data_IF_596614566308
#
_entry.id   IF_596614566308
#
_cell.length_a   1.000
_cell.length_b   1.000
_cell.length_c   1.000
_cell.angle_alpha   90.00
_cell.angle_beta   90.00
_cell.angle_gamma   90.00
#
_symmetry.space_group_name_H-M   'P 1'
#
loop_
_entity.id
_entity.type
_entity.pdbx_description
1 polymer ?
#
# COMPACT_ATOMS: atom_id res chain seq x y z
N UNK A 1 4.05 -16.04 80.81
CA UNK A 1 3.03 -16.76 79.51
C UNK A 1 2.54 -15.89 78.99
N UNK A 2 3.41 -14.38 78.33
CA UNK A 2 2.76 -13.93 77.37
C UNK A 2 3.14 -13.58 76.11
N UNK A 3 4.33 -13.39 75.74
CA UNK A 3 4.90 -13.30 74.40
C UNK A 3 4.79 -14.32 73.54
N UNK A 4 5.05 -15.69 73.99
CA UNK A 4 5.01 -16.84 72.49
C UNK A 4 4.01 -16.98 72.23
N UNK A 5 2.70 -16.69 72.85
CA UNK A 5 1.15 -16.71 72.57
C UNK A 5 1.09 -15.37 71.32
N UNK A 6 1.61 -14.32 71.46
CA UNK A 6 1.02 -13.18 70.43
C UNK A 6 1.91 -13.52 69.11
N UNK A 7 3.48 -14.09 69.24
CA UNK A 7 3.92 -14.97 67.88
C UNK A 7 3.20 -15.90 67.48
N UNK A 8 2.85 -17.04 68.08
CA UNK A 8 1.58 -18.07 67.82
C UNK A 8 0.79 -17.53 67.20
N UNK A 9 0.17 -16.78 67.55
CA UNK A 9 -1.12 -16.08 66.91
C UNK A 9 -0.94 -15.59 65.83
N UNK A 10 -0.06 -14.38 65.68
CA UNK A 10 0.87 -13.85 64.49
C UNK A 10 0.49 -15.11 63.27
N UNK A 11 1.61 -15.95 63.75
CA UNK A 11 2.12 -16.80 62.83
C UNK A 11 0.84 -17.53 61.97
N UNK A 12 -0.17 -17.86 63.03
CA UNK A 12 -1.35 -18.95 62.63
C UNK A 12 -2.34 -17.35 61.65
N UNK A 13 -1.89 -16.46 62.30
CA UNK A 13 -2.83 -15.36 61.30
C UNK A 13 -2.53 -15.13 60.17
N UNK A 14 -0.95 -15.04 59.62
CA UNK A 14 -0.79 -15.21 58.30
C UNK A 14 -1.14 -16.18 57.88
N UNK A 15 -1.05 -17.46 57.99
CA UNK A 15 -1.62 -18.62 57.59
C UNK A 15 -2.39 -18.84 57.35
N UNK A 16 -3.61 -18.41 57.51
CA UNK A 16 -4.94 -18.15 57.69
C UNK A 16 -5.51 -17.25 56.38
N UNK A 17 -4.61 -16.40 56.10
CA UNK A 17 -4.80 -15.47 54.49
C UNK A 17 -4.82 -15.71 52.92
N UNK A 18 -3.65 -16.92 53.11
CA UNK A 18 -3.53 -17.62 51.86
C UNK A 18 -4.75 -18.29 51.09
N UNK A 19 -5.49 -17.55 50.81
CA UNK A 19 -6.91 -18.17 50.51
C UNK A 19 -6.91 -18.16 48.64
N UNK A 20 -6.03 -19.33 48.35
CA UNK A 20 -5.60 -19.38 46.62
C UNK A 20 -6.78 -19.79 46.00
N UNK A 21 -7.65 -19.39 45.47
CA UNK A 21 -8.61 -19.29 44.57
C UNK A 21 -7.75 -20.09 43.37
N UNK A 22 -7.44 -21.27 43.56
CA UNK A 22 -7.07 -22.30 42.31
C UNK A 22 -8.11 -21.98 41.69
N UNK A 23 -8.39 -21.42 40.30
CA UNK A 23 -9.21 -21.54 39.47
C UNK A 23 -8.66 -22.39 38.90
N UNK A 24 -9.26 -23.91 38.29
CA UNK A 24 -8.71 -24.89 38.05
C UNK A 24 -9.09 -24.78 36.61
N UNK A 25 -8.13 -23.90 35.63
CA UNK A 25 -8.54 -23.82 34.55
C UNK A 25 -8.53 -24.81 33.56
N UNK A 26 -10.17 -25.33 33.29
CA UNK A 26 -9.83 -26.23 32.24
C UNK A 26 -10.00 -26.08 30.64
N UNK A 27 -8.22 -26.76 30.24
CA UNK A 27 -8.02 -26.62 29.33
C UNK A 27 -8.52 -27.93 28.59
N UNK A 28 -8.76 -27.35 27.17
CA UNK A 28 -9.61 -28.11 26.29
C UNK A 28 -8.42 -29.29 25.56
N UNK A 29 -7.79 -29.11 25.24
CA UNK A 29 -6.67 -29.60 24.81
C UNK A 29 -5.23 -29.22 25.02
N UNK A 30 -3.94 -29.54 25.26
CA UNK A 30 -2.37 -29.38 24.89
C UNK A 30 -1.91 -29.70 23.87
N UNK A 31 -1.72 -28.81 23.04
CA UNK A 31 -0.96 -29.11 21.50
C UNK A 31 0.69 -28.86 21.70
N UNK A 32 1.29 -29.97 20.93
CA UNK A 32 2.60 -29.41 20.61
C UNK A 32 2.76 -29.13 19.11
N UNK A 33 2.92 -27.72 19.32
CA UNK A 33 3.34 -27.01 17.76
C UNK A 33 4.37 -27.98 16.91
N UNK A 34 3.66 -27.92 15.43
CA UNK A 34 4.44 -29.15 14.42
C UNK A 34 4.99 -27.75 13.40
N UNK A 35 5.68 -28.53 12.71
CA UNK A 35 6.44 -27.81 11.65
C UNK A 35 5.71 -26.79 10.84
N UNK A 36 5.58 -25.74 10.89
CA UNK A 36 4.62 -24.66 9.93
C UNK A 36 3.57 -24.09 10.05
N UNK A 37 3.36 -24.98 11.67
CA UNK A 37 2.25 -24.47 12.51
C UNK A 37 2.27 -22.80 12.74
N UNK A 38 1.55 -21.65 13.02
CA UNK A 38 1.84 -20.62 13.23
C UNK A 38 0.28 -20.22 14.44
N UNK A 39 0.35 -19.41 15.26
CA UNK A 39 -0.29 -18.89 16.46
C UNK A 39 -2.29 -18.88 15.86
N UNK A 40 -1.77 -17.95 14.95
CA UNK A 40 -3.25 -17.85 14.44
C UNK A 40 -4.01 -19.15 13.70
N UNK A 41 -2.82 -19.90 13.32
CA UNK A 41 -3.09 -21.44 12.10
C UNK A 41 -4.18 -22.41 13.54
N UNK A 42 -3.38 -22.62 14.40
CA UNK A 42 -3.74 -23.26 15.53
C UNK A 42 -4.91 -22.43 16.61
N UNK A 43 -5.17 -21.15 16.61
CA UNK A 43 -6.44 -20.26 17.12
C UNK A 43 -7.74 -20.80 16.15
N UNK A 44 -7.18 -20.42 15.12
CA UNK A 44 -8.73 -21.16 13.88
C UNK A 44 -8.72 -22.60 14.07
N UNK A 45 -7.59 -23.40 14.01
CA UNK A 45 -7.54 -25.37 14.27
C UNK A 45 -8.81 -25.51 15.05
N UNK A 46 -8.86 -24.68 16.49
CA UNK A 46 -9.38 -24.36 17.69
C UNK A 46 -10.62 -24.22 17.77
N UNK A 47 -11.12 -23.06 16.40
CA UNK A 47 -12.49 -22.22 16.85
C UNK A 47 -12.05 -21.23 17.85
N UNK A 48 -10.65 -20.84 18.14
CA UNK A 48 -10.44 -19.68 18.88
C UNK A 48 -10.04 -18.25 18.36
N UNK A 49 -10.66 -17.08 18.72
CA UNK A 49 -9.57 -16.15 18.59
C UNK A 49 -8.74 -15.81 18.59
N UNK A 50 -7.30 -15.21 18.35
CA UNK A 50 -5.96 -15.03 18.78
C UNK A 50 -5.93 -14.43 20.31
N UNK A 51 -6.61 -13.64 20.81
CA UNK A 51 -6.83 -13.16 22.41
C UNK A 51 -6.87 -14.23 23.05
N UNK A 52 -7.72 -14.95 22.58
CA UNK A 52 -8.04 -16.04 23.52
C UNK A 52 -6.83 -16.95 23.85
N UNK A 53 -6.20 -17.73 22.59
CA UNK A 53 -5.37 -18.33 22.69
C UNK A 53 -3.79 -17.91 23.39
N UNK A 54 -3.62 -16.39 22.91
CA UNK A 54 -2.63 -15.69 23.67
C UNK A 54 -2.79 -15.34 25.00
N UNK A 55 -4.14 -15.18 25.45
CA UNK A 55 -4.68 -15.02 26.94
C UNK A 55 -4.33 -16.36 27.75
N UNK A 56 -4.35 -17.58 27.24
CA UNK A 56 -4.43 -19.00 27.48
C UNK A 56 -2.94 -19.48 27.70
N UNK A 57 -2.01 -18.51 26.87
CA UNK A 57 -0.07 -19.00 26.44
C UNK A 57 0.76 -17.42 27.08
N UNK A 58 0.44 -16.70 28.37
CA UNK A 58 0.73 -15.56 28.27
C UNK A 58 2.26 -15.14 27.96
N UNK A 59 3.09 -16.11 27.61
CA UNK A 59 4.45 -16.19 27.56
C UNK A 59 4.52 -15.48 25.34
N UNK A 60 3.28 -15.89 24.84
CA UNK A 60 3.19 -15.32 23.22
C UNK A 60 3.03 -13.97 23.84
N UNK A 61 2.73 -13.26 24.77
CA UNK A 61 2.32 -11.91 24.86
C UNK A 61 3.84 -10.59 25.27
N UNK A 62 5.11 -11.73 25.47
CA UNK A 62 6.53 -11.19 25.10
C UNK A 62 6.79 -11.17 24.05
N UNK A 63 7.56 -9.43 24.32
CA UNK A 63 8.47 -9.08 22.81
C UNK A 63 9.41 -10.05 21.96
N UNK A 64 9.15 -10.12 20.52
CA UNK A 64 9.93 -11.27 19.91
C UNK A 64 9.34 -12.26 20.36
N UNK A 65 8.56 -13.02 20.93
CA UNK A 65 8.26 -13.92 20.92
C UNK A 65 8.05 -14.90 19.73
N UNK A 66 8.73 -15.75 19.34
CA UNK A 66 8.71 -16.99 18.07
C UNK A 66 7.91 -18.39 17.88
N UNK A 67 7.06 -18.75 17.79
CA UNK A 67 6.74 -19.98 18.20
C UNK A 67 7.13 -20.74 17.03
N UNK A 68 7.46 -21.99 18.48
CA UNK A 68 8.84 -22.84 17.75
C UNK A 68 8.01 -23.85 17.83
N UNK A 69 9.01 -24.74 16.93
CA UNK A 69 8.24 -26.86 17.21
C UNK A 69 8.80 -27.04 18.24
N UNK A 70 7.93 -27.52 18.76
CA UNK A 70 7.72 -28.60 19.65
C UNK A 70 7.33 -28.05 21.39
N UNK A 71 7.16 -26.64 21.14
CA UNK A 71 6.47 -25.51 21.83
C UNK A 71 5.30 -26.33 22.22
N UNK A 72 4.87 -26.47 23.46
CA UNK A 72 3.48 -27.04 24.37
C UNK A 72 2.32 -25.78 24.32
N UNK A 73 1.43 -25.84 23.94
CA UNK A 73 0.57 -24.94 23.81
C UNK A 73 -1.07 -25.12 24.57
N UNK A 74 -1.31 -24.46 25.70
CA UNK A 74 -2.85 -24.80 26.22
C UNK A 74 -3.72 -23.98 26.01
N UNK A 75 -4.98 -25.18 25.45
CA UNK A 75 -5.83 -24.26 24.30
C UNK A 75 -7.56 -24.56 25.31
N UNK A 76 -7.54 -23.02 25.41
CA UNK A 76 -9.13 -23.19 26.39
C UNK A 76 -9.90 -23.31 25.46
N UNK A 77 -11.16 -23.77 26.45
CA UNK A 77 -12.59 -23.55 26.19
C UNK A 77 -12.92 -22.64 24.83
N UNK A 78 -13.74 -22.55 23.56
CA UNK A 78 -14.24 -21.24 23.80
C UNK A 78 -15.19 -20.50 24.28
N UNK A 79 -15.39 -19.12 24.10
CA UNK A 79 -15.98 -18.12 24.99
C UNK A 79 -17.49 -18.33 24.23
N UNK A 80 -18.68 -18.94 25.14
CA UNK A 80 -19.34 -18.97 24.63
C UNK A 80 -20.62 -17.03 24.09
N UNK A 81 -19.62 -16.25 24.07
CA UNK A 81 -19.96 -15.26 23.06
C UNK A 81 -19.91 -15.53 21.58
N UNK A 82 -20.81 -15.88 20.73
CA UNK A 82 -21.46 -16.28 19.51
C UNK A 82 -20.37 -16.33 18.83
N UNK A 83 -19.13 -17.30 18.27
CA UNK A 83 -18.62 -17.07 17.08
C UNK A 83 -19.24 -17.31 15.59
N UNK A 84 -19.24 -15.55 14.80
CA UNK A 84 -20.20 -15.89 13.64
C UNK A 84 -19.93 -16.88 12.71
N UNK A 85 -18.73 -17.70 13.13
CA UNK A 85 -17.95 -18.87 11.51
C UNK A 85 -18.27 -20.43 12.21
N UNK A 86 -19.34 -20.41 12.98
CA UNK A 86 -19.25 -21.75 13.89
C UNK A 86 -20.69 -22.45 12.06
N UNK A 87 -19.81 -23.89 11.01
CA UNK A 87 -20.43 -24.32 10.40
C UNK A 87 -21.96 -25.03 10.58
N UNK A 88 -22.70 -24.20 10.24
CA UNK A 88 -24.30 -25.04 10.37
C UNK A 88 -24.98 -26.19 9.73
N UNK A 89 -24.60 -27.05 10.29
CA UNK A 89 -25.16 -28.72 9.66
C UNK A 89 -27.03 -28.11 10.01
N UNK A 90 -27.36 -28.50 8.78
CA UNK A 90 -28.74 -28.51 8.09
C UNK A 90 -29.69 -30.28 8.62
N UNK A 91 -30.66 -29.99 9.02
CA UNK A 91 -32.09 -30.73 9.05
C UNK A 91 -32.90 -30.49 8.85
N UNK A 92 -33.85 -30.68 8.20
CA UNK A 92 -35.08 -30.77 7.80
C UNK A 92 -35.88 -30.96 7.73
N UNK A 93 -37.38 -30.12 8.72
CA UNK A 93 -38.31 -31.06 8.46
C UNK A 93 -39.30 -29.62 8.01
N UNK A 94 -40.75 -30.13 7.16
CA UNK A 94 -41.95 -29.36 6.65
C UNK A 94 -42.93 -29.20 7.92
N UNK A 95 -43.74 -28.35 7.77
CA UNK A 95 -44.76 -27.85 6.87
C UNK A 95 -45.86 -26.93 7.74
N UNK A 96 -46.30 -26.16 7.52
CA UNK A 96 -47.78 -25.61 7.26
C UNK A 96 -48.59 -25.46 8.19
N UNK A 97 -49.60 -24.97 8.99
CA UNK A 97 -49.94 -23.04 8.52
C UNK A 97 -50.75 -23.10 9.78
N UNK A 98 -51.78 -21.94 9.86
CA UNK A 98 -52.51 -21.43 8.88
C UNK A 98 -53.26 -20.19 9.70
N UNK A 99 -53.40 -18.81 8.84
CA UNK A 99 -54.30 -17.49 9.23
C UNK A 99 -54.90 -16.93 10.73
N UNK A 100 -54.53 -15.64 10.37
CA UNK A 100 -55.78 -15.07 12.14
C UNK A 100 -55.76 -14.81 12.91
N UNK A 101 -56.03 -13.76 13.55
CA UNK A 101 -56.37 -12.45 13.42
C UNK A 101 -55.83 -11.25 14.35
N UNK A 102 -56.50 -10.53 14.06
CA UNK A 102 -55.70 -8.51 14.86
C UNK A 102 -57.29 -8.60 15.11
N UNK A 103 -57.84 -8.11 16.26
CA UNK A 103 -56.99 -6.52 16.37
C UNK A 103 -56.44 -6.38 17.84
N UNK A 104 -55.73 -5.37 18.24
CA UNK A 104 -54.56 -4.91 19.35
C UNK A 104 -55.20 -3.77 19.03
N UNK A 105 -55.47 -2.63 20.36
CA UNK A 105 -55.98 -1.21 20.63
C UNK A 105 -54.29 -0.60 21.07
N UNK A 106 -53.76 0.77 21.03
CA UNK A 106 -52.93 1.64 21.22
C UNK A 106 -52.10 1.05 22.76
N UNK A 107 -50.96 0.56 22.58
CA UNK A 107 -49.78 0.39 24.17
C UNK A 107 -48.46 0.93 23.71
N UNK A 108 -48.22 1.86 24.35
CA UNK A 108 -46.65 2.63 24.13
C UNK A 108 -45.28 1.24 24.78
N UNK A 109 -44.61 1.25 23.69
CA UNK A 109 -43.38 0.68 24.28
C UNK A 109 -42.29 1.01 23.39
N UNK A 110 -41.03 1.43 24.41
CA UNK A 110 -40.10 1.54 23.96
C UNK A 110 -39.45 0.89 22.90
N UNK A 111 -39.37 1.65 21.52
CA UNK A 111 -38.17 0.86 20.77
C UNK A 111 -36.96 1.24 21.39
N UNK A 112 -36.29 -0.46 21.83
CA UNK A 112 -34.99 -0.30 21.66
C UNK A 112 -34.26 -0.61 20.45
N UNK A 113 -33.33 0.15 19.40
CA UNK A 113 -33.45 -0.08 19.05
C UNK A 113 -32.06 -1.15 18.29
N UNK A 114 -32.98 -1.82 17.78
CA UNK A 114 -31.61 -2.64 17.02
C UNK A 114 -30.94 -2.23 16.69
N UNK A 115 -29.04 -1.66 16.98
CA UNK A 115 -28.63 -0.87 15.73
C UNK A 115 -28.48 -1.88 14.83
N UNK A 116 -28.57 -1.16 13.60
CA UNK A 116 -29.00 -1.38 12.10
C UNK A 116 -26.72 -1.70 11.68
N UNK A 117 -26.65 -2.75 11.53
CA UNK A 117 -25.38 -2.88 11.07
C UNK A 117 -24.70 -2.39 10.33
N UNK A 118 -23.75 -1.10 10.73
CA UNK A 118 -23.28 0.27 10.43
C UNK A 118 -23.22 0.00 8.74
N UNK A 119 -23.89 0.48 7.95
CA UNK A 119 -23.39 0.17 6.49
C UNK A 119 -22.53 1.63 6.17
N UNK A 120 -21.65 1.92 7.03
CA UNK A 120 -20.23 2.43 6.66
C UNK A 120 -18.95 1.84 6.50
N UNK A 121 -18.55 2.11 5.73
CA UNK A 121 -16.98 1.08 5.75
C UNK A 121 -16.27 1.13 6.42
N UNK A 122 -15.50 0.20 7.06
CA UNK A 122 -14.92 0.34 8.04
C UNK A 122 -13.29 -0.22 7.59
N UNK A 123 -12.83 1.07 8.60
CA UNK A 123 -11.29 1.37 7.71
C UNK A 123 -10.02 1.74 8.80
N UNK A 124 -8.89 0.03 8.58
CA UNK A 124 -8.34 0.33 9.71
C UNK A 124 -6.66 1.11 8.72
N UNK A 125 -5.93 1.88 9.72
CA UNK A 125 -4.77 2.19 9.06
C UNK A 125 -3.70 1.51 10.42
N UNK A 126 -2.60 1.12 9.88
CA UNK A 126 -1.53 0.78 10.32
C UNK A 126 0.14 1.18 10.06
N UNK A 127 0.18 2.31 10.08
CA UNK A 127 1.27 2.61 9.89
C UNK A 127 2.25 3.28 11.01
N UNK A 128 3.19 3.73 11.08
CA UNK A 128 3.93 4.72 12.09
C UNK A 128 3.51 6.42 11.73
N UNK A 129 2.63 6.44 12.55
CA UNK A 129 1.73 7.92 12.49
C UNK A 129 2.38 8.60 13.76
N UNK A 130 2.97 9.30 13.51
CA UNK A 130 4.17 9.86 14.34
C UNK A 130 5.29 11.26 13.88
N UNK A 131 5.29 11.90 14.11
CA UNK A 131 6.23 13.52 13.55
C UNK A 131 7.52 13.52 14.02
N UNK A 132 8.44 11.94 14.04
CA UNK A 132 10.04 12.35 14.49
C UNK A 132 10.41 12.32 13.59
N UNK A 133 10.33 11.31 12.42
CA UNK A 133 11.16 11.04 11.72
C UNK A 133 11.17 11.59 9.78
N UNK A 134 11.43 10.81 9.09
CA UNK A 134 10.74 10.87 7.48
C UNK A 134 9.79 10.29 7.44
N UNK A 135 9.68 8.86 7.83
CA UNK A 135 8.80 7.68 7.51
C UNK A 135 7.69 8.49 7.96
N UNK A 136 7.53 8.75 9.53
CA UNK A 136 6.47 9.55 10.53
C UNK A 136 5.89 10.39 9.67
N UNK A 137 6.83 11.53 9.17
CA UNK A 137 6.59 12.66 9.06
C UNK A 137 5.01 12.29 7.55
N UNK A 138 5.76 11.81 6.53
CA UNK A 138 5.22 11.25 5.04
C UNK A 138 4.09 9.90 5.76
N UNK A 139 3.86 9.51 6.68
CA UNK A 139 2.67 8.15 6.79
C UNK A 139 1.88 9.39 7.46
N UNK A 140 1.81 10.05 8.08
CA UNK A 140 0.99 11.24 9.01
C UNK A 140 0.29 12.19 7.55
N UNK A 141 1.09 12.41 7.01
CA UNK A 141 0.54 12.85 5.50
C UNK A 141 -0.41 12.34 4.92
N UNK A 142 0.21 10.95 4.69
CA UNK A 142 -0.72 9.93 4.13
C UNK A 142 -2.36 9.82 4.81
N UNK A 143 -1.97 9.41 6.18
CA UNK A 143 -3.07 9.57 6.57
C UNK A 143 -3.94 10.78 6.74
N UNK A 144 -3.90 11.81 6.37
CA UNK A 144 -4.25 13.08 6.64
C UNK A 144 -4.77 13.05 4.88
N UNK A 145 -4.62 12.52 3.71
CA UNK A 145 -4.79 12.59 2.68
C UNK A 145 -6.04 11.42 2.37
N UNK A 146 -5.89 10.34 3.19
CA UNK A 146 -7.20 9.30 3.38
C UNK A 146 -8.20 9.84 4.51
N UNK A 147 -7.97 10.46 5.38
CA UNK A 147 -9.02 11.36 6.45
C UNK A 147 -9.92 12.29 4.69
N UNK A 148 -9.23 13.25 3.83
CA UNK A 148 -9.91 13.65 3.19
C UNK A 148 -10.19 13.48 2.24
N UNK A 149 -10.25 12.03 1.61
CA UNK A 149 -11.09 10.83 0.74
C UNK A 149 -12.51 10.41 1.92
N UNK A 150 -12.32 10.18 2.75
CA UNK A 150 -13.55 10.13 3.84
C UNK A 150 -14.39 11.05 3.83
N UNK A 151 -14.01 12.50 4.40
CA UNK A 151 -14.48 13.59 4.27
C UNK A 151 -15.21 13.65 2.46
N UNK A 152 -14.69 13.69 1.73
CA UNK A 152 -15.24 13.94 0.73
C UNK A 152 -16.46 12.73 0.01
N UNK A 153 -16.45 11.60 0.29
CA UNK A 153 -17.23 10.41 0.34
C UNK A 153 -18.52 10.30 1.23
N UNK A 154 -18.16 11.23 2.70
CA UNK A 154 -19.08 10.76 2.97
C UNK A 154 -19.86 12.33 2.57
N UNK A 155 -19.84 13.34 2.00
CA UNK A 155 -20.71 14.48 1.56
C UNK A 155 -21.80 13.86 -0.20
N UNK A 156 -21.02 12.34 -0.57
CA UNK A 156 -21.35 11.53 -2.01
C UNK A 156 -22.31 10.66 -1.19
N UNK A 157 -22.42 10.17 0.65
CA UNK A 157 -23.24 8.99 0.92
C UNK A 157 -23.03 8.46 1.67
N UNK A 158 -21.63 7.72 1.56
CA UNK A 158 -20.35 7.13 2.02
C UNK A 158 -20.09 7.22 3.19
N UNK A 159 -20.92 6.50 4.31
CA UNK A 159 -20.12 6.47 5.48
C UNK A 159 -18.59 5.91 5.70
N UNK A 160 -17.85 6.18 6.79
CA UNK A 160 -16.12 5.60 6.52
C UNK A 160 -16.85 5.66 8.31
N UNK A 161 -16.08 4.70 9.14
CA UNK A 161 -15.32 4.45 10.40
C UNK A 161 -14.10 3.99 10.39
N UNK A 162 -13.24 4.77 10.85
CA UNK A 162 -11.96 5.01 10.71
C UNK A 162 -11.06 4.81 12.24
N UNK A 163 -10.25 3.49 12.01
CA UNK A 163 -9.54 3.57 13.37
C UNK A 163 -7.92 3.38 12.38
N UNK A 164 -7.28 4.18 13.75
CA UNK A 164 -6.07 4.20 13.10
C UNK A 164 -4.96 4.39 14.14
N UNK A 165 -3.93 3.21 14.06
CA UNK A 165 -3.11 2.90 15.13
C UNK A 165 -1.82 3.00 14.22
N UNK A 166 -0.47 3.90 15.35
CA UNK A 166 0.87 4.11 15.36
C UNK A 166 1.26 2.31 15.32
N UNK A 167 2.21 2.46 14.32
CA UNK A 167 2.84 1.48 14.49
C UNK A 167 4.34 1.65 14.19
N UNK A 168 5.24 1.89 15.07
CA UNK A 168 6.81 1.88 15.27
C UNK A 168 7.19 0.99 14.46
N UNK A 169 8.21 1.26 13.75
CA UNK A 169 9.42 0.68 12.90
C UNK A 169 9.88 -0.61 13.90
N UNK A 170 9.86 -0.69 15.24
CA UNK A 170 10.92 -1.66 15.74
C UNK A 170 9.51 -2.64 16.37
N UNK A 171 8.14 -2.08 16.06
CA UNK A 171 7.14 -2.85 17.23
C UNK A 171 6.76 -4.09 16.48
N UNK A 172 6.32 -5.08 17.52
CA UNK A 172 5.62 -6.46 17.30
C UNK A 172 4.60 -5.94 16.94
N UNK A 173 4.02 -5.57 15.78
CA UNK A 173 2.58 -5.23 15.59
C UNK A 173 1.38 -5.90 15.69
N UNK A 174 1.81 -7.25 16.70
CA UNK A 174 0.69 -8.29 17.06
C UNK A 174 0.10 -7.61 18.20
N UNK A 175 1.26 -6.81 19.04
CA UNK A 175 0.53 -6.15 20.18
C UNK A 175 -0.63 -5.37 19.46
N UNK A 176 -0.71 -4.03 18.48
CA UNK A 176 -1.48 -3.92 17.88
C UNK A 176 -2.52 -4.12 17.14
N UNK A 177 -2.80 -5.71 16.43
CA UNK A 177 -3.45 -6.62 15.97
C UNK A 177 -4.21 -6.96 17.58
N UNK A 178 -4.09 -7.09 18.34
CA UNK A 178 -5.20 -7.37 19.98
C UNK A 178 -6.13 -5.92 20.09
N UNK A 179 -5.63 -4.89 19.38
CA UNK A 179 -6.05 -3.67 19.77
C UNK A 179 -8.03 -3.52 19.28
N UNK A 180 -8.65 -3.03 19.63
CA UNK A 180 -10.27 -2.61 19.56
C UNK A 180 -10.67 -2.19 18.18
N UNK A 181 -11.48 -3.04 17.80
CA UNK A 181 -11.70 -2.34 16.61
C UNK A 181 -10.92 -3.25 15.07
N UNK A 182 -9.66 -3.56 14.93
CA UNK A 182 -9.19 -4.26 14.21
C UNK A 182 -9.10 -5.41 13.49
N UNK A 183 -9.80 -6.45 13.80
CA UNK A 183 -10.59 -7.31 13.62
C UNK A 183 -11.89 -7.23 12.93
N UNK A 184 -12.40 -6.07 13.32
CA UNK A 184 -14.08 -6.09 12.34
C UNK A 184 -13.62 -4.87 11.19
N UNK A 185 -12.63 -4.61 10.38
CA UNK A 185 -12.08 -3.46 9.42
C UNK A 185 -12.44 -4.33 7.93
N UNK A 186 -13.12 -3.61 7.19
CA UNK A 186 -12.94 -4.37 5.62
C UNK A 186 -11.78 -4.07 5.28
N UNK A 187 -11.43 -3.52 5.84
CA UNK A 187 -9.96 -3.15 4.91
C UNK A 187 -8.94 -2.74 5.82
N UNK A 188 -7.62 -2.48 5.63
CA UNK A 188 -6.25 -2.12 6.50
C UNK A 188 -5.32 -1.39 5.54
N UNK A 189 -4.82 -0.57 5.66
CA UNK A 189 -4.21 0.50 5.21
C UNK A 189 -2.52 0.00 6.00
N UNK A 190 -1.37 -0.88 5.16
CA UNK A 190 -0.31 -1.16 6.00
C UNK A 190 0.06 -1.86 5.49
N UNK A 191 1.38 -2.90 6.13
CA UNK A 191 2.33 -2.10 7.19
C UNK A 191 3.41 -1.17 6.08
N UNK A 192 4.35 -0.34 6.51
CA UNK A 192 5.35 0.13 5.83
C UNK A 192 5.99 -0.78 5.50
N UNK A 193 6.75 -1.43 7.04
CA UNK A 193 7.49 -1.93 7.07
C UNK A 193 7.80 -3.74 6.86
N UNK A 194 8.91 -4.22 5.65
CA UNK A 194 8.89 -5.67 5.68
C UNK A 194 8.65 -6.62 6.19
N UNK A 195 9.42 -6.12 7.63
CA UNK A 195 9.29 -7.49 8.87
C UNK A 195 7.55 -7.65 9.94
N UNK A 196 6.66 -6.63 9.47
CA UNK A 196 5.57 -6.48 9.46
C UNK A 196 4.34 -7.35 8.65
N UNK A 197 4.72 -7.56 7.76
CA UNK A 197 3.76 -7.71 6.53
C UNK A 197 3.61 -9.21 7.03
N UNK A 198 4.18 -10.45 6.87
CA UNK A 198 3.65 -11.45 7.28
C UNK A 198 2.65 -11.44 8.55
N UNK A 199 3.02 -10.67 9.49
CA UNK A 199 1.98 -11.12 10.42
C UNK A 199 0.39 -10.31 10.17
N UNK A 200 0.64 -9.56 9.59
CA UNK A 200 -0.63 -8.52 9.68
C UNK A 200 -1.28 -8.93 8.21
N UNK A 201 -0.79 -9.81 6.94
CA UNK A 201 -1.60 -10.67 5.93
C UNK A 201 -2.03 -11.60 6.98
N UNK A 202 -1.33 -12.58 7.90
CA UNK A 202 -1.87 -13.85 8.27
C UNK A 202 -3.09 -13.34 9.14
N UNK A 203 -3.65 -11.61 9.75
CA UNK A 203 -4.45 -11.57 10.49
C UNK A 203 -5.81 -11.15 9.32
N UNK A 204 -5.18 -10.36 8.45
CA UNK A 204 -6.12 -9.95 7.76
C UNK A 204 -6.71 -11.14 6.63
N UNK A 205 -5.91 -12.32 6.54
CA UNK A 205 -6.34 -13.85 5.90
C UNK A 205 -7.40 -14.22 6.84
N UNK A 206 -7.16 -14.32 7.90
CA UNK A 206 -7.98 -14.47 9.04
C UNK A 206 -9.27 -14.27 9.26
N UNK A 207 -9.95 -12.76 9.30
CA UNK A 207 -10.56 -12.37 9.70
C UNK A 207 -11.39 -11.95 8.11
N UNK A 208 -10.69 -11.96 6.78
CA UNK A 208 -11.14 -11.57 5.56
C UNK A 208 -10.99 -10.17 5.17
N UNK A 209 -10.42 -9.41 5.83
CA UNK A 209 -9.87 -7.72 5.80
C UNK A 209 -9.07 -7.87 4.26
N UNK A 210 -9.18 -6.87 3.96
CA UNK A 210 -8.75 -6.33 2.38
C UNK A 210 -7.30 -5.56 3.19
N UNK A 211 -6.34 -6.18 2.59
CA UNK A 211 -4.53 -5.73 3.27
C UNK A 211 -4.37 -4.63 2.20
N UNK A 212 -4.18 -3.13 1.95
CA UNK A 212 -3.61 -2.49 0.89
C UNK A 212 -2.56 -2.36 1.57
N UNK A 213 -0.94 -2.61 1.15
CA UNK A 213 0.17 -2.20 1.11
C UNK A 213 0.52 -0.88 -0.06
N UNK A 214 0.61 -0.36 0.66
CA UNK A 214 0.37 1.50 -0.23
C UNK A 214 1.97 1.79 -0.48
N UNK A 215 2.93 1.25 0.06
CA UNK A 215 4.19 1.89 -0.47
C UNK A 215 5.50 0.25 -0.68
N UNK A 216 6.37 0.60 -1.00
CA UNK A 216 7.73 -0.66 -1.32
C UNK A 216 7.92 -1.43 -0.34
N UNK A 217 7.47 -2.53 -0.08
CA UNK A 217 8.49 -3.14 0.70
C UNK A 217 8.89 -4.33 0.11
N UNK A 218 9.78 -5.07 0.49
CA UNK A 218 10.45 -6.25 0.12
C UNK A 218 9.95 -7.57 0.16
N UNK A 219 10.13 -8.44 -0.50
CA UNK A 219 8.99 -9.67 -0.21
C UNK A 219 8.01 -10.07 -1.05
N UNK A 220 7.73 -11.36 -1.12
CA UNK A 220 6.73 -11.72 -2.78
C UNK A 220 5.15 -12.59 -1.76
N UNK A 221 4.78 -11.88 -0.56
CA UNK A 221 3.51 -12.54 0.62
C UNK A 221 2.41 -12.36 -0.62
N UNK A 222 2.10 -11.27 -1.39
CA UNK A 222 1.14 -10.78 -2.81
C UNK A 222 1.01 -11.95 -3.53
N UNK A 223 2.09 -13.17 -3.80
CA UNK A 223 1.81 -14.23 -4.52
C UNK A 223 1.37 -15.60 -3.61
N UNK A 224 1.39 -15.40 -2.60
CA UNK A 224 0.45 -16.16 -1.30
C UNK A 224 -0.90 -16.14 -0.53
N UNK A 225 -0.75 -14.47 -0.54
CA UNK A 225 -1.72 -14.03 -0.08
C UNK A 225 -3.18 -13.28 -1.02
N UNK A 226 -4.15 -14.11 -0.74
CA UNK A 226 -5.79 -13.42 -1.90
C UNK A 226 -6.22 -11.52 -1.22
N UNK A 227 -6.01 -11.60 -0.14
CA UNK A 227 -5.99 -10.56 0.34
C UNK A 227 -5.27 -9.58 0.33
N UNK A 228 -4.12 -9.84 -0.40
CA UNK A 228 -3.21 -8.39 -0.22
C UNK A 228 -3.31 -7.62 -1.72
N UNK A 229 -3.24 -6.13 -1.68
CA UNK A 229 -3.68 -5.22 -2.85
C UNK A 229 -2.52 -4.17 -2.55
N UNK A 230 -0.80 -4.76 -3.42
CA UNK A 230 0.52 -4.46 -2.91
C UNK A 230 0.37 -3.07 -4.83
N UNK A 231 0.58 -2.11 -3.77
CA UNK A 231 0.47 -0.49 -4.88
C UNK A 231 2.09 -0.82 -5.59
N UNK A 232 2.95 -0.81 -5.17
CA UNK A 232 4.27 -0.86 -5.08
C UNK A 232 4.64 -1.82 -6.13
N UNK A 233 5.36 -1.05 -7.78
CA UNK A 233 5.66 -2.49 -8.52
C UNK A 233 7.47 -2.22 -7.83
N UNK A 234 8.28 -3.82 -8.07
CA UNK A 234 9.19 -4.12 -7.77
C UNK A 234 10.34 -3.18 -8.89
N UNK A 235 11.91 -2.38 -8.79
CA UNK A 235 12.55 -1.83 -9.37
C UNK A 235 12.93 -2.68 -10.98
N UNK A 236 12.79 -4.10 -11.26
CA UNK A 236 13.01 -4.79 -11.80
C UNK A 236 11.76 -4.74 -12.56
N UNK A 237 10.31 -4.88 -12.29
CA UNK A 237 9.67 -4.93 -13.06
C UNK A 237 8.68 -3.38 -13.63
N UNK A 238 9.07 -2.16 -12.54
CA UNK A 238 9.21 -1.19 -13.31
C UNK A 238 10.24 -0.37 -15.02
N UNK A 239 11.21 -1.74 -14.72
CA UNK A 239 12.28 -1.87 -15.42
C UNK A 239 11.80 -2.37 -16.98
N UNK A 240 11.31 -3.28 -16.95
CA UNK A 240 10.53 -4.23 -17.47
C UNK A 240 9.48 -3.68 -18.54
N UNK A 241 8.50 -2.89 -18.02
CA UNK A 241 7.51 -1.78 -18.06
C UNK A 241 8.22 -0.54 -18.77
N UNK A 242 9.17 -0.27 -18.48
CA UNK A 242 9.99 1.01 -18.87
C UNK A 242 10.03 0.62 -20.34
N UNK A 243 11.15 -0.53 -20.42
CA UNK A 243 11.36 -1.13 -22.11
C UNK A 243 10.59 -1.25 -22.73
N UNK A 244 9.35 -2.19 -22.66
CA UNK A 244 8.30 -2.65 -22.91
C UNK A 244 7.84 -0.91 -23.63
N UNK A 245 7.78 -0.14 -22.96
CA UNK A 245 6.78 1.10 -23.09
C UNK A 245 7.83 1.25 -24.07
N UNK A 246 8.85 1.97 -24.20
CA UNK A 246 9.94 2.60 -25.23
C UNK A 246 9.76 1.28 -26.40
N UNK A 247 9.90 0.35 -26.59
CA UNK A 247 10.06 -0.05 -27.31
C UNK A 247 8.26 -0.82 -28.01
N UNK A 248 7.15 -0.17 -27.69
CA UNK A 248 6.06 0.18 -28.16
C UNK A 248 5.53 1.33 -28.77
N UNK A 249 6.58 2.29 -28.23
CA UNK A 249 5.99 3.66 -28.38
C UNK A 249 7.54 4.39 -29.87
N UNK A 250 9.00 3.57 -29.95
CA UNK A 250 9.47 4.16 -30.39
C UNK A 250 10.06 3.23 -31.82
N UNK A 251 8.68 2.57 -32.86
CA UNK A 251 9.01 2.04 -33.74
C UNK A 251 9.74 2.19 -34.94
N UNK A 252 10.52 3.47 -35.15
CA UNK A 252 10.88 3.80 -36.43
C UNK A 252 12.10 4.95 -35.57
N UNK A 253 12.81 5.09 -34.89
CA UNK A 253 13.86 5.78 -34.09
C UNK A 253 15.09 5.58 -34.63
N UNK A 254 16.46 6.33 -34.37
CA UNK A 254 17.64 6.28 -33.58
C UNK A 254 18.05 6.39 -32.02
N UNK A 255 18.18 5.09 -31.03
CA UNK A 255 18.00 6.06 -30.06
C UNK A 255 19.82 6.10 -29.45
N UNK A 256 19.79 6.90 -29.03
CA UNK A 256 21.28 7.62 -28.21
C UNK A 256 21.23 7.44 -27.25
N UNK A 257 22.36 7.14 -26.24
CA UNK A 257 22.58 6.52 -25.19
C UNK A 257 23.65 7.58 -25.09
N UNK A 258 23.10 8.22 -23.80
CA UNK A 258 24.53 9.25 -23.59
C UNK A 258 25.03 9.61 -22.36
N UNK A 259 26.30 8.67 -21.79
CA UNK A 259 27.49 8.95 -20.49
C UNK A 259 26.96 9.95 -20.35
N UNK A 260 27.05 9.63 -19.16
CA UNK A 260 26.98 11.58 -18.16
C UNK A 260 27.96 11.54 -17.23
N UNK A 261 29.03 10.51 -17.41
CA UNK A 261 29.84 10.04 -16.38
C UNK A 261 29.80 10.56 -14.88
N UNK A 262 28.64 9.52 -14.78
CA UNK A 262 27.84 9.65 -13.26
C UNK A 262 28.39 8.12 -12.96
N UNK A 263 29.30 7.92 -12.23
CA UNK A 263 29.64 6.77 -11.43
C UNK A 263 28.86 6.30 -10.27
N UNK A 264 28.02 7.75 -9.78
CA UNK A 264 26.90 6.90 -8.63
C UNK A 264 25.11 6.30 -9.56
N UNK A 265 24.92 6.52 -10.42
CA UNK A 265 23.89 5.99 -11.33
C UNK A 265 23.40 4.85 -10.95
N UNK A 266 22.29 4.47 -10.92
CA UNK A 266 21.65 3.59 -10.76
C UNK A 266 20.75 2.74 -11.86
N UNK A 267 20.66 3.72 -12.87
CA UNK A 267 20.17 3.79 -14.60
C UNK A 267 20.38 2.50 -15.40
N UNK A 268 21.96 1.94 -14.62
CA UNK A 268 22.61 0.82 -15.89
C UNK A 268 21.68 -0.07 -15.92
N UNK A 269 20.91 -0.83 -15.01
CA UNK A 269 20.48 -2.13 -15.55
C UNK A 269 19.60 -1.81 -16.46
N UNK A 270 18.39 -0.15 -16.69
CA UNK A 270 17.42 -0.24 -17.70
C UNK A 270 18.52 0.10 -19.04
N UNK A 271 19.00 0.68 -18.68
CA UNK A 271 19.71 1.21 -20.12
C UNK A 271 20.81 0.02 -20.79
N UNK A 272 21.22 -1.01 -20.36
CA UNK A 272 21.70 -2.76 -20.66
C UNK A 272 20.26 -3.33 -20.71
N UNK A 273 19.49 -3.22 -20.14
CA UNK A 273 18.46 -4.04 -20.42
C UNK A 273 17.30 -3.74 -22.08
N UNK A 274 17.46 -2.50 -21.80
CA UNK A 274 17.34 -1.46 -23.99
C UNK A 274 18.18 -1.97 -24.47
N UNK A 275 19.16 -1.24 -24.40
CA UNK A 275 20.15 -2.09 -25.57
C UNK A 275 19.93 -3.62 -26.08
N UNK A 276 20.29 -4.27 -24.92
CA UNK A 276 19.85 -5.91 -25.33
C UNK A 276 18.41 -6.26 -25.93
N UNK A 277 17.45 -5.41 -26.31
CA UNK A 277 16.36 -6.10 -26.83
C UNK A 277 16.53 -5.02 -28.28
N UNK A 278 17.19 -3.76 -28.06
CA UNK A 278 17.20 -3.28 -29.44
C UNK A 278 18.45 -4.27 -30.01
N UNK A 279 19.18 -4.36 -29.55
CA UNK A 279 20.03 -5.37 -30.39
C UNK A 279 19.61 -7.10 -31.09
N UNK A 280 18.27 -7.70 -30.05
CA UNK A 280 17.79 -8.73 -30.58
C UNK A 280 16.81 -8.26 -31.65
N UNK A 281 16.33 -6.96 -31.41
CA UNK A 281 15.23 -6.69 -32.57
C UNK A 281 16.15 -5.89 -34.08
N UNK A 282 17.67 -6.20 -33.80
CA UNK A 282 17.76 -5.54 -34.88
C UNK A 282 18.00 -4.03 -35.11
N UNK A 283 17.49 -3.14 -34.43
CA UNK A 283 17.53 -1.48 -34.08
C UNK A 283 19.17 -1.02 -33.75
N UNK A 284 19.46 -0.56 -34.81
CA UNK A 284 20.48 -0.05 -34.25
C UNK A 284 20.46 1.24 -33.61
N UNK A 285 22.08 1.83 -32.41
CA UNK A 285 21.64 2.54 -31.60
C UNK A 285 23.05 3.06 -31.27
N UNK A 286 23.43 4.49 -31.41
CA UNK A 286 24.76 5.41 -30.90
C UNK A 286 24.64 5.09 -29.10
N UNK A 287 26.33 5.29 -28.95
CA UNK A 287 26.81 5.97 -27.70
C UNK A 287 27.63 6.90 -27.55
N UNK A 288 27.67 8.07 -26.86
CA UNK A 288 28.45 8.93 -27.11
C UNK A 288 28.13 9.27 -25.63
N UNK A 289 29.03 10.43 -24.99
CA UNK A 289 29.21 10.99 -23.95
C UNK A 289 29.08 12.61 -23.89
N UNK A 290 28.32 13.06 -22.68
CA UNK A 290 28.45 14.69 -22.65
C UNK A 290 29.33 15.79 -22.35
N UNK A 291 30.75 15.48 -22.40
CA UNK A 291 32.52 15.85 -22.71
C UNK A 291 32.79 15.84 -23.62
N UNK A 292 32.12 14.97 -24.91
CA UNK A 292 32.57 15.01 -26.09
C UNK A 292 31.95 16.49 -26.88
N UNK A 293 33.45 16.82 -27.85
CA UNK A 293 33.25 18.01 -28.67
C UNK A 293 31.97 17.98 -29.51
N UNK A 294 31.80 18.77 -29.65
CA UNK A 294 30.32 19.18 -30.39
C UNK A 294 30.18 17.95 -31.69
N UNK A 295 31.25 18.36 -32.62
CA UNK A 295 31.47 17.54 -33.75
C UNK A 295 31.56 15.80 -33.67
N UNK A 296 32.15 15.43 -32.43
CA UNK A 296 31.75 14.08 -32.14
C UNK A 296 30.28 13.82 -31.50
N UNK A 297 29.81 14.40 -30.77
CA UNK A 297 28.67 14.60 -30.29
C UNK A 297 27.46 14.33 -31.34
N UNK A 298 27.64 15.20 -32.34
CA UNK A 298 26.55 15.06 -33.47
C UNK A 298 26.75 13.68 -34.29
N UNK A 299 27.90 13.24 -34.39
CA UNK A 299 28.21 11.74 -34.90
C UNK A 299 26.98 10.76 -34.37
N UNK A 300 26.50 11.04 -33.47
CA UNK A 300 25.75 10.25 -32.57
C UNK A 300 24.07 10.05 -33.00
N UNK A 301 24.21 11.64 -34.29
CA UNK A 301 22.44 11.33 -34.71
C UNK A 301 22.33 10.82 -36.29
N UNK A 302 21.40 10.21 -36.66
CA UNK A 302 20.38 9.87 -37.94
C UNK A 302 19.87 11.08 -38.19
N UNK A 303 19.91 12.26 -39.23
CA UNK A 303 18.72 13.28 -40.03
C UNK A 303 17.33 12.67 -40.32
N UNK A 304 17.91 11.39 -40.70
CA UNK A 304 16.87 10.32 -41.74
C UNK A 304 15.55 9.47 -40.40
N UNK A 305 15.73 10.05 -39.44
CA UNK A 305 15.62 9.35 -38.04
C UNK A 305 14.70 10.52 -37.02
N UNK A 306 13.70 10.11 -36.28
CA UNK A 306 13.53 10.60 -34.86
C UNK A 306 14.83 10.15 -34.45
N UNK A 307 15.61 10.85 -33.28
CA UNK A 307 16.50 10.66 -32.28
C UNK A 307 15.97 10.30 -31.12
N UNK A 308 16.28 8.95 -30.49
CA UNK A 308 15.60 9.68 -29.04
C UNK A 308 16.54 9.52 -27.64
N UNK A 309 17.32 10.25 -27.12
CA UNK A 309 18.11 10.36 -26.44
C UNK A 309 17.48 9.85 -25.53
N UNK A 310 19.05 9.20 -24.52
CA UNK A 310 18.88 8.30 -23.09
C UNK A 310 19.65 8.86 -22.56
N UNK A 311 19.39 9.25 -21.30
CA UNK A 311 20.60 9.13 -20.23
C UNK A 311 21.34 8.15 -20.07
N UNK A 312 22.31 7.86 -19.25
CA UNK A 312 22.65 6.70 -18.11
C UNK A 312 22.28 7.05 -16.49
N UNK A 313 21.97 8.47 -16.78
CA UNK A 313 21.39 8.53 -15.16
C UNK A 313 19.82 9.20 -15.20
N UNK A 314 19.18 9.61 -13.96
CA UNK A 314 18.41 10.36 -13.86
C UNK A 314 18.76 11.39 -12.89
N UNK A 315 19.74 11.74 -12.71
CA UNK A 315 20.38 12.57 -11.71
C UNK A 315 20.28 14.54 -12.57
N UNK A 316 19.68 15.34 -11.68
CA UNK A 316 19.61 16.69 -12.20
C UNK A 316 20.38 17.45 -12.57
N UNK A 317 21.92 17.69 -12.16
CA UNK A 317 23.14 18.41 -12.85
C UNK A 317 23.40 17.59 -14.09
N UNK A 318 23.79 16.13 -14.39
CA UNK A 318 23.56 15.77 -16.02
C UNK A 318 22.69 15.86 -17.04
N UNK A 319 21.38 16.05 -16.47
CA UNK A 319 20.27 16.29 -17.22
C UNK A 319 20.20 17.75 -17.76
N UNK A 320 20.85 19.02 -16.87
CA UNK A 320 20.93 19.94 -17.55
C UNK A 320 22.29 19.97 -17.99
N UNK A 321 23.20 19.22 -17.76
CA UNK A 321 24.67 19.22 -18.54
C UNK A 321 24.47 18.71 -20.53
N UNK A 322 23.72 17.59 -20.12
CA UNK A 322 23.14 17.30 -21.98
C UNK A 322 22.31 17.83 -22.15
N UNK A 323 21.00 18.58 -21.57
CA UNK A 323 20.07 19.39 -22.37
C UNK A 323 20.78 20.88 -22.61
N UNK A 324 21.88 21.39 -22.04
CA UNK A 324 22.95 22.48 -22.71
C UNK A 324 23.71 22.04 -23.83
N UNK A 325 24.12 20.70 -23.98
CA UNK A 325 24.46 20.27 -24.87
C UNK A 325 24.08 19.83 -26.34
N UNK A 326 22.82 19.57 -26.04
CA UNK A 326 21.69 19.26 -27.11
C UNK A 326 21.16 20.61 -27.64
N UNK A 327 20.98 21.68 -26.64
CA UNK A 327 21.16 23.32 -27.63
C UNK A 327 22.62 23.60 -28.40
N UNK A 328 23.54 23.68 -27.82
CA UNK A 328 24.52 23.60 -28.58
C UNK A 328 24.77 23.02 -29.85
N UNK A 329 24.05 21.51 -29.96
CA UNK A 329 24.07 20.56 -31.48
C UNK A 329 22.72 21.15 -31.93
N UNK A 330 21.73 21.75 -31.69
CA UNK A 330 20.65 22.29 -32.02
C UNK A 330 20.94 23.21 -32.87
N UNK A 331 21.74 24.30 -32.30
CA UNK A 331 22.45 25.32 -32.62
C UNK A 331 23.00 25.55 -34.07
N UNK A 332 24.06 24.04 -33.91
CA UNK A 332 24.97 24.18 -34.75
C UNK A 332 24.96 22.53 -35.71
N UNK A 333 23.57 22.18 -35.79
CA UNK A 333 23.35 21.54 -37.07
C UNK A 333 21.58 21.08 -36.60
N UNK A 334 20.80 22.28 -37.17
CA UNK A 334 19.04 22.37 -37.16
C UNK A 334 18.74 21.53 -37.76
N UNK A 335 17.21 20.92 -37.46
CA UNK A 335 16.64 20.21 -38.10
C UNK A 335 16.66 19.00 -37.71
N UNK A 336 17.36 18.55 -37.04
CA UNK A 336 17.50 16.88 -36.46
C UNK A 336 16.27 17.19 -35.40
N UNK A 337 15.29 15.80 -35.89
CA UNK A 337 14.32 15.43 -35.12
C UNK A 337 14.65 14.84 -33.61
N UNK A 338 14.61 15.28 -32.43
CA UNK A 338 14.86 14.99 -31.29
C UNK A 338 13.67 14.69 -30.27
N UNK A 339 14.04 13.66 -29.18
CA UNK A 339 13.07 13.58 -28.03
C UNK A 339 13.66 12.80 -27.00
N UNK A 340 13.37 13.15 -25.71
CA UNK A 340 14.00 13.00 -24.76
C UNK A 340 13.72 12.06 -23.95
N UNK A 341 14.22 10.36 -23.61
CA UNK A 341 13.02 9.49 -22.62
C UNK A 341 14.12 9.11 -21.68
N UNK A 342 13.45 9.84 -20.67
CA UNK A 342 13.84 9.85 -19.11
C UNK A 342 13.65 9.07 -17.79
N UNK A 343 13.49 9.89 -16.83
CA UNK A 343 13.41 9.02 -15.29
C UNK A 343 12.32 10.03 -14.83
N UNK A 344 11.61 9.05 -13.63
CA UNK A 344 10.53 9.55 -12.87
C UNK A 344 10.83 10.92 -12.12
N UNK A 345 12.16 10.85 -11.61
CA UNK A 345 13.16 11.79 -10.71
C UNK A 345 13.26 13.41 -11.16
N UNK A 346 13.10 13.19 -12.74
CA UNK A 346 12.82 14.61 -13.46
C UNK A 346 11.76 15.41 -13.25
N UNK A 347 10.96 14.48 -12.98
CA UNK A 347 9.66 15.40 -12.84
C UNK A 347 9.37 16.30 -11.33
N UNK A 348 10.67 16.12 -10.44
CA UNK A 348 10.82 16.79 -9.17
C UNK A 348 11.08 18.15 -9.79
N UNK A 349 11.98 18.33 -10.87
CA UNK A 349 12.65 19.14 -11.33
C UNK A 349 11.78 20.05 -12.75
N UNK A 350 10.64 19.24 -12.92
CA UNK A 350 10.44 19.53 -14.66
C UNK A 350 9.85 21.04 -14.51
N UNK A 351 9.76 22.04 -13.75
CA UNK A 351 9.54 22.94 -13.52
C UNK A 351 10.29 24.13 -14.10
N UNK A 352 11.48 23.57 -14.09
CA UNK A 352 12.88 24.51 -14.13
C UNK A 352 13.47 24.03 -15.55
N UNK A 353 12.86 22.87 -16.08
CA UNK A 353 13.41 22.41 -17.43
C UNK A 353 11.89 22.23 -18.50
N UNK A 354 11.24 23.23 -18.06
CA UNK A 354 9.47 22.73 -18.80
C UNK A 354 9.76 23.16 -20.24
N UNK A 355 10.28 24.25 -20.63
CA UNK A 355 10.64 24.54 -22.08
C UNK A 355 11.43 23.56 -23.28
N UNK A 356 12.51 23.43 -22.27
CA UNK A 356 13.75 22.42 -22.84
C UNK A 356 13.29 21.01 -22.84
N UNK A 357 11.88 20.45 -22.28
CA UNK A 357 11.20 19.70 -22.13
C UNK A 357 10.02 19.50 -23.36
N UNK A 358 9.26 20.49 -23.64
CA UNK A 358 8.53 20.58 -24.86
C UNK A 358 9.38 20.80 -26.16
N UNK A 359 10.34 21.39 -26.20
CA UNK A 359 11.40 21.28 -26.99
C UNK A 359 12.05 20.29 -27.26
N UNK A 360 12.54 19.31 -26.91
CA UNK A 360 13.19 17.95 -27.06
C UNK A 360 12.37 16.75 -27.08
N UNK A 361 10.57 16.98 -26.75
CA UNK A 361 9.59 16.10 -27.01
C UNK A 361 10.05 14.69 -25.67
N UNK A 362 9.48 14.99 -24.55
CA UNK A 362 10.42 14.55 -23.46
C UNK A 362 8.80 13.32 -22.83
N UNK A 363 9.64 12.42 -22.92
CA UNK A 363 8.99 10.78 -22.13
C UNK A 363 9.56 10.31 -21.08
N UNK A 364 8.67 10.57 -19.99
CA UNK A 364 9.10 10.36 -18.46
C UNK A 364 8.08 8.97 -17.90
N UNK A 365 8.72 7.62 -18.01
CA UNK A 365 8.43 7.15 -17.29
C UNK A 365 7.79 6.98 -15.81
N UNK A 366 6.75 6.64 -15.34
CA UNK A 366 6.55 6.66 -14.11
C UNK A 366 5.07 6.05 -13.89
N UNK A 367 4.74 5.53 -12.39
CA UNK A 367 3.39 4.97 -12.03
C UNK A 367 2.42 6.18 -11.62
N UNK A 368 3.04 7.27 -11.42
CA UNK A 368 2.05 8.56 -10.84
C UNK A 368 2.82 9.90 -11.64
N UNK A 369 1.58 10.73 -11.64
CA UNK A 369 2.27 12.06 -11.85
C UNK A 369 1.20 13.27 -10.94
N UNK A 370 2.52 14.13 -10.62
CA UNK A 370 1.62 15.33 -9.89
C UNK A 370 1.24 16.24 -10.99
N UNK A 371 0.30 16.91 -11.08
CA UNK A 371 0.00 18.20 -11.85
C UNK A 371 -0.11 18.92 -11.09
N UNK A 372 0.28 20.26 -10.83
CA UNK A 372 0.30 21.58 -10.32
C UNK A 372 -1.04 22.30 -10.88
N UNK A 373 -1.05 22.34 -12.17
CA UNK A 373 -1.45 23.32 -13.16
C UNK A 373 -3.24 23.01 -13.24
N UNK A 374 -3.67 21.56 -12.78
CA UNK A 374 -4.63 20.85 -12.46
C UNK A 374 -5.47 21.49 -11.57
N UNK A 375 -7.16 22.10 -11.96
CA UNK A 375 -7.68 22.81 -10.58
C UNK A 375 -8.29 21.68 -9.76
N UNK A 376 -8.05 20.41 -10.00
CA UNK A 376 -8.07 19.29 -8.80
C UNK A 376 -7.56 19.26 -7.94
N UNK A 377 -5.59 19.46 -8.08
CA UNK A 377 -4.92 19.04 -7.57
C UNK A 377 -5.04 20.68 -6.96
N UNK A 378 -5.05 21.94 -7.03
CA UNK A 378 -5.07 22.84 -6.88
C UNK A 378 -6.07 23.17 -5.40
N UNK A 379 -7.29 22.64 -5.80
CA UNK A 379 -8.30 22.45 -4.71
C UNK A 379 -8.30 21.15 -3.59
N UNK A 380 -7.79 20.57 -3.82
CA UNK A 380 -7.03 19.32 -2.76
C UNK A 380 -6.01 20.19 -1.73
N UNK A 381 -5.17 20.49 -2.66
CA UNK A 381 -3.81 21.40 -1.92
C UNK A 381 -4.74 22.49 -1.01
N UNK A 382 -5.10 23.70 -1.54
CA UNK A 382 -6.24 24.54 -0.50
C UNK A 382 -6.73 23.58 0.23
N UNK A 383 -7.67 22.80 0.22
CA UNK A 383 -8.52 21.97 1.18
C UNK A 383 -7.18 20.91 2.46
N UNK A 384 -6.33 20.75 1.93
CA UNK A 384 -5.30 19.96 3.01
C UNK A 384 -4.55 21.56 4.00
N UNK A 385 -4.33 22.23 3.27
CA UNK A 385 -3.81 24.20 4.00
C UNK A 385 -5.21 24.04 5.07
N UNK A 386 -6.44 24.15 4.78
CA UNK A 386 -7.76 24.97 5.26
C UNK A 386 -7.97 23.49 6.52
N UNK A 387 -7.25 22.70 6.67
CA UNK A 387 -7.73 21.08 7.48
C UNK A 387 -6.83 21.33 8.02
N UNK A 388 -5.26 21.19 7.76
CA UNK A 388 -4.20 21.06 8.68
C UNK A 388 -3.42 22.19 9.00
N UNK A 389 -3.73 23.42 8.58
CA UNK A 389 -3.03 24.20 8.78
C UNK A 389 -0.96 24.71 8.19
N UNK A 390 -1.13 24.00 7.29
CA UNK A 390 0.27 23.41 6.69
C UNK A 390 0.30 22.91 5.09
N UNK A 391 1.40 23.05 4.55
CA UNK A 391 1.50 22.92 2.91
C UNK A 391 1.65 21.25 3.10
N UNK A 392 1.66 20.76 1.90
CA UNK A 392 1.56 19.42 1.18
C UNK A 392 3.57 19.39 1.49
N UNK A 393 4.09 17.94 1.68
CA UNK A 393 5.27 18.23 1.67
C UNK A 393 5.89 17.69 0.23
N UNK A 394 6.90 18.35 0.53
CA UNK A 394 7.59 18.47 -1.24
C UNK A 394 8.56 17.30 -1.52
N UNK A 395 7.66 16.30 -1.79
CA UNK A 395 8.02 15.10 -2.04
C UNK A 395 7.20 14.31 -3.71
N UNK A 396 7.76 13.48 -4.26
CA UNK A 396 7.03 12.60 -5.07
C UNK A 396 7.41 11.03 -5.42
N UNK A 397 6.11 10.46 -5.18
CA UNK A 397 4.74 11.38 -5.44
C UNK A 397 4.50 12.01 -3.82
N UNK A 398 3.38 13.03 -4.08
CA UNK A 398 2.96 13.35 -3.00
C UNK A 398 2.20 12.86 -1.72
N UNK A 399 2.33 12.24 -0.48
CA UNK A 399 2.06 11.72 0.10
C UNK A 399 0.45 11.84 0.62
N UNK A 400 0.02 12.76 0.50
CA UNK A 400 -1.24 13.10 0.74
C UNK A 400 -1.80 13.08 -0.16
N UNK A 401 -1.68 13.26 -1.36
CA UNK A 401 -2.53 13.16 -2.63
C UNK A 401 -2.57 11.55 -3.12
N UNK A 402 -1.77 10.48 -2.48
CA UNK A 402 -1.38 9.38 -2.85
C UNK A 402 -2.56 8.43 -1.94
N UNK A 403 -2.23 9.52 -0.95
CA UNK A 403 -3.56 8.59 0.69
C UNK A 403 -5.00 9.08 0.05
N UNK A 404 -5.19 10.04 -0.37
CA UNK A 404 -6.03 10.60 -1.32
C UNK A 404 -6.89 9.30 -2.28
N UNK A 405 -5.70 9.59 -3.30
CA UNK A 405 -6.08 8.47 -3.95
C UNK A 405 -6.38 7.16 -3.70
N UNK A 406 -6.16 6.89 -2.84
CA UNK A 406 -6.33 5.40 -2.87
C UNK A 406 -7.25 5.17 -1.39
N UNK A 407 -7.38 6.03 -0.64
CA UNK A 407 -9.26 6.15 0.14
C UNK A 407 -10.50 6.00 -1.20
N UNK A 408 -10.41 7.07 -2.14
CA UNK A 408 -11.41 7.72 -3.17
C UNK A 408 -11.08 6.06 -4.11
N UNK A 409 -9.72 5.04 -4.21
CA UNK A 409 -10.30 4.02 -4.61
C UNK A 409 -11.07 3.17 -4.47
N UNK A 410 -10.27 3.10 -2.85
CA UNK A 410 -10.37 1.58 -1.86
C UNK A 410 -11.72 2.02 -1.49
N UNK A 411 -12.21 2.88 -1.05
CA UNK A 411 -13.17 3.38 -0.30
C UNK A 411 -14.63 2.67 -1.23
N UNK A 412 -14.66 3.51 -2.32
CA UNK A 412 -16.08 3.10 -3.05
C UNK A 412 -15.29 1.67 -3.79
N UNK A 413 -14.58 1.13 -3.76
CA UNK A 413 -14.66 -0.68 -4.48
C UNK A 413 -15.31 -0.67 -3.27
N UNK A 414 -15.15 -1.12 -2.26
CA UNK A 414 -15.45 -1.74 -1.02
C UNK A 414 -16.81 -1.39 -0.82
N UNK A 415 -17.32 -0.41 -0.30
CA UNK A 415 -18.67 0.24 -0.47
C UNK A 415 -19.43 -0.62 -1.88
N UNK A 416 -19.03 -0.57 -3.13
CA UNK A 416 -19.64 -1.05 -4.37
C UNK A 416 -20.11 -3.51 -4.47
N UNK A 417 -18.74 -3.17 -4.20
CA UNK A 417 -18.55 -5.17 -4.10
C UNK A 417 -18.26 -5.73 -2.67
N UNK A 418 -17.83 -5.12 -1.29
CA UNK A 418 -17.31 -6.11 -0.44
C UNK A 418 -16.27 -6.69 -0.69
N UNK A 419 -16.93 -8.24 -0.23
CA UNK A 419 -15.57 -8.98 -0.51
C UNK A 419 -15.27 -9.30 -1.77
N UNK A 420 -16.37 -9.29 -3.02
CA UNK A 420 -16.01 -9.40 -4.23
C UNK A 420 -14.84 -8.49 -5.26
N UNK A 421 -14.17 -7.34 -4.06
CA UNK A 421 -13.95 -6.13 -4.91
C UNK A 421 -12.26 -6.91 -4.88
N UNK A 422 -11.99 -6.79 -6.56
CA UNK A 422 -10.80 -7.05 -7.11
C UNK A 422 -9.91 -6.06 -7.48
N UNK A 423 -10.20 -4.67 -7.63
CA UNK A 423 -9.44 -3.94 -8.23
C UNK A 423 -9.75 -3.77 -9.56
N UNK A 424 -9.93 -4.32 -10.24
CA UNK A 424 -10.02 -4.41 -11.91
C UNK A 424 -10.62 -2.81 -12.13
N UNK A 425 -10.54 -2.47 -13.52
CA UNK A 425 -11.08 -0.72 -14.00
C UNK A 425 -12.09 -0.90 -13.86
N UNK A 426 -12.86 -1.44 -14.14
CA UNK A 426 -14.29 -1.39 -14.19
C UNK A 426 -15.39 -1.23 -12.74
N UNK A 427 -14.56 -1.90 -11.72
CA UNK A 427 -15.08 -1.97 -10.42
C UNK A 427 -15.58 -0.28 -9.75
N UNK A 428 -14.41 0.33 -10.21
CA UNK A 428 -14.28 1.94 -9.51
C UNK A 428 -13.69 3.29 -10.77
N UNK A 429 -15.03 3.90 -10.66
CA UNK A 429 -15.49 5.10 -11.41
C UNK A 429 -14.93 5.94 -11.09
N UNK A 430 -13.07 5.89 -10.82
CA UNK A 430 -12.96 7.43 -10.18
C UNK A 430 -11.66 7.68 -11.05
N UNK A 431 -11.46 9.23 -11.25
CA UNK A 431 -10.40 9.41 -12.09
C UNK A 431 -9.46 10.11 -11.26
N UNK A 432 -8.01 9.45 -10.70
CA UNK A 432 -6.96 10.18 -9.87
C UNK A 432 -6.72 11.83 -9.98
N UNK A 433 -5.91 12.14 -8.70
CA UNK A 433 -5.56 13.20 -9.52
C UNK A 433 -3.69 13.35 -8.78
N UNK A 434 -3.41 12.36 -8.93
CA UNK A 434 -1.82 11.42 -8.82
C UNK A 434 -1.62 10.31 -9.42
N UNK A 435 -2.14 9.52 -8.55
CA UNK A 435 -1.98 8.15 -8.69
C UNK A 435 -3.40 7.04 -8.93
N UNK A 436 -3.02 6.71 -10.07
CA UNK A 436 -3.63 5.49 -10.65
C UNK A 436 -3.60 4.29 -10.42
N UNK A 437 -4.99 3.93 -10.24
CA UNK A 437 -4.83 2.07 -9.69
C UNK A 437 -5.33 1.36 -10.70
N UNK A 438 -4.53 0.37 -10.86
CA UNK A 438 -5.26 -1.11 -12.11
C UNK A 438 -4.95 -1.68 -11.08
N UNK A 439 -5.44 -2.95 -10.05
CA UNK A 439 -5.13 -3.91 -9.79
C UNK A 439 -4.89 -5.45 -10.63
N UNK A 440 -4.28 -6.05 -10.83
CA UNK A 440 -4.38 -7.10 -11.83
C UNK A 440 -3.63 -8.16 -10.28
N UNK A 441 -4.45 -9.59 -10.71
CA UNK A 441 -3.98 -10.98 -10.27
C UNK A 441 -2.97 -11.56 -10.21
N UNK A 442 -2.46 -11.89 -8.83
CA UNK A 442 -1.52 -12.94 -8.72
C UNK A 442 -1.39 -14.55 -9.46
N UNK A 443 -0.57 -15.25 -9.31
CA UNK A 443 -1.00 -16.31 -10.53
C UNK A 443 -1.41 -17.26 -8.50
N UNK A 444 -1.15 -16.78 -7.82
CA UNK A 444 -1.95 -17.86 -6.42
C UNK A 444 -2.33 -17.25 -5.54
N UNK A 445 -2.31 -15.60 -5.46
CA UNK A 445 -2.02 -14.68 -4.35
C UNK A 445 -3.34 -13.80 -4.41
N UNK A 446 -2.98 -12.69 -4.34
CA UNK A 446 -3.52 -11.51 -4.16
C UNK A 446 -3.36 -10.22 -5.04
N UNK A 447 -3.17 -9.20 -5.65
CA UNK A 447 -3.15 -8.37 -6.41
C UNK A 447 -2.22 -7.23 -6.62
N UNK A 448 -1.60 -7.31 -7.22
CA UNK A 448 -0.68 -5.93 -7.84
C UNK A 448 -1.09 -5.12 -8.59
N UNK A 449 -0.87 -3.65 -8.32
CA UNK A 449 -1.17 -2.41 -9.55
C UNK A 449 0.09 -2.72 -10.73
N UNK A 450 -0.75 -2.86 -11.51
CA UNK A 450 -0.25 -2.84 -12.91
C UNK A 450 -0.42 -1.34 -13.70
N UNK A 451 -0.54 -0.34 -13.03
CA UNK A 451 -0.57 0.84 -14.02
C UNK A 451 0.98 1.30 -14.22
N UNK A 452 1.58 1.85 -15.14
CA UNK A 452 2.11 2.27 -15.67
C UNK A 452 1.88 3.53 -16.69
N UNK A 453 2.80 4.46 -16.81
CA UNK A 453 2.33 5.80 -17.99
C UNK A 453 3.76 6.45 -18.29
N UNK A 454 3.64 6.67 -19.48
CA UNK A 454 4.62 7.76 -20.03
C UNK A 454 3.99 9.36 -19.58
N UNK A 455 4.41 9.99 -18.94
CA UNK A 455 4.28 11.74 -18.95
C UNK A 455 5.06 12.31 -20.59
N UNK A 456 4.24 12.95 -21.17
CA UNK A 456 4.94 13.33 -22.39
C UNK A 456 4.72 14.74 -22.51
N UNK A 457 5.85 15.40 -22.50
CA UNK A 457 6.03 16.74 -22.82
C UNK A 457 5.89 16.85 -24.04
N UNK A 458 5.29 17.25 -25.00
CA UNK A 458 4.61 17.81 -26.34
C UNK A 458 5.53 19.12 -26.95
N UNK A 459 5.78 18.68 -28.05
CA UNK A 459 6.74 20.09 -28.81
C UNK A 459 5.31 21.24 -29.03
N UNK A 460 4.12 20.80 -28.72
CA UNK A 460 2.95 21.71 -28.96
C UNK A 460 2.51 22.11 -27.32
N UNK A 461 3.31 22.40 -26.40
CA UNK A 461 3.47 22.95 -25.35
C UNK A 461 2.20 22.25 -24.60
N UNK A 462 1.99 20.72 -24.59
CA UNK A 462 0.86 20.00 -24.24
C UNK A 462 1.37 19.00 -23.13
N UNK A 463 1.17 18.75 -22.00
CA UNK A 463 1.53 17.32 -21.28
C UNK A 463 0.24 16.13 -21.44
N UNK A 464 0.63 15.17 -21.80
CA UNK A 464 0.01 14.45 -21.84
C UNK A 464 0.60 12.75 -20.46
N UNK A 465 -0.67 12.30 -20.10
CA UNK A 465 -0.25 10.52 -19.62
C UNK A 465 -0.57 9.64 -20.20
N UNK A 466 0.39 8.93 -20.95
CA UNK A 466 -0.16 7.53 -21.55
C UNK A 466 0.03 6.01 -21.16
N UNK A 467 -1.24 5.40 -20.55
CA UNK A 467 -1.19 4.40 -19.84
C UNK A 467 -1.07 3.64 -20.62
N UNK A 468 -0.27 2.40 -19.92
CA UNK A 468 0.08 1.44 -20.84
C UNK A 468 -0.55 -0.25 -19.81
#
# INVERSE_FOLDING_TARGET
MKRNIRYFLMIVGLMLSVGIFAQTTKWRDIYTVKKKDTIFGIANKYGLSLPELMEANPEMKQEGYMLQKGTTLFIPFASDQQNPNAPKKAQKEDKNAVASSKPAVAGTAAAQQKVAASDAVKIGVMLPLHDVDGDGKRMVEYYRGLLMACNYLKKKGISTDVHAWNVPIDADIRATLLQEGANTCDIIFGPLYTKQVAPLAGFCKTYGIKLVIPFSISGDDVERNKEIFQVYQSPETLNECTIKAFLNRFTNVHPIFVDCNDSTSRKGAFTFGLRKELEKRNINYSITNVSSSIDQFAKAFLPSKQNVVILNTGRSPQLTAVLNKLDEFDSKYPGASISLFGYTEWLMYAKYNLERFYKYDTYIPSTFYYNPVAERTQNLEKAYEGWFHQPMMIAQPRFAITGYDHGMFFIQGIKKKGKEFTGERQQVNYQPVQTPLHFVKTTKGGYKNKNFQLIHYTFNHQIESVNY
#
